data_IF_729362059332
#
_entry.id   IF_729362059332
#
_cell.length_a   1.000
_cell.length_b   1.000
_cell.length_c   1.000
_cell.angle_alpha   90.00
_cell.angle_beta   90.00
_cell.angle_gamma   90.00
#
_symmetry.space_group_name_H-M   'P 1'
#
loop_
_entity.id
_entity.type
_entity.pdbx_description
1 polymer ?
#
# COMPACT_ATOMS: atom_id res chain seq x y z
N UNK A 1 7.29 -13.41 41.89
CA UNK A 1 7.13 -13.89 40.33
C UNK A 1 7.02 -12.62 39.69
N UNK A 2 7.65 -12.44 38.58
CA UNK A 2 7.69 -11.38 37.74
C UNK A 2 6.65 -11.34 36.77
N UNK A 3 5.97 -10.39 36.58
CA UNK A 3 4.55 -10.29 35.78
C UNK A 3 5.23 -10.08 33.93
N UNK A 4 5.56 -11.23 33.42
CA UNK A 4 6.34 -11.53 32.50
C UNK A 4 5.98 -10.41 31.56
N UNK A 5 6.48 -9.60 31.03
CA UNK A 5 6.73 -9.30 29.46
C UNK A 5 6.19 -9.88 28.24
N UNK A 6 4.66 -9.66 28.47
CA UNK A 6 4.14 -9.75 27.05
C UNK A 6 4.73 -9.25 26.03
N UNK A 7 5.48 -10.47 25.64
CA UNK A 7 6.86 -10.34 24.34
C UNK A 7 5.47 -10.26 23.01
N UNK A 8 5.12 -8.95 22.63
CA UNK A 8 4.63 -8.67 21.58
C UNK A 8 5.52 -8.87 20.76
N UNK A 9 5.97 -9.84 19.75
CA UNK A 9 6.43 -10.57 19.44
C UNK A 9 6.19 -9.92 17.88
N UNK A 10 6.70 -8.84 17.30
CA UNK A 10 7.04 -8.10 16.15
C UNK A 10 6.38 -9.15 15.15
N UNK A 11 5.38 -8.96 14.72
CA UNK A 11 4.90 -10.30 13.45
C UNK A 11 5.58 -10.03 12.62
N UNK A 12 6.25 -11.46 12.18
CA UNK A 12 6.92 -11.08 11.22
C UNK A 12 6.52 -10.84 9.91
N UNK A 13 6.85 -10.25 8.76
CA UNK A 13 6.74 -9.98 7.70
C UNK A 13 7.25 -10.27 6.42
N UNK A 14 7.33 -10.78 5.28
CA UNK A 14 7.67 -10.84 4.20
C UNK A 14 7.16 -10.02 2.77
N UNK A 15 8.02 -9.69 1.98
CA UNK A 15 7.76 -9.02 0.92
C UNK A 15 7.06 -10.07 0.14
N UNK A 16 6.22 -9.27 -1.01
CA UNK A 16 5.57 -9.82 -2.13
C UNK A 16 5.02 -8.72 -2.91
N UNK A 17 5.44 -8.86 -4.41
CA UNK A 17 5.55 -8.61 -5.35
C UNK A 17 3.52 -7.83 -5.74
N UNK A 18 3.10 -8.80 -5.03
CA UNK A 18 1.39 -8.49 -5.77
C UNK A 18 0.61 -9.30 -4.42
N UNK A 19 -0.67 -8.60 -4.38
CA UNK A 19 -1.66 -8.90 -3.25
C UNK A 19 -2.94 -8.77 -3.77
N UNK A 20 -4.17 -9.90 -3.76
CA UNK A 20 -5.19 -9.20 -3.87
C UNK A 20 -6.62 -9.91 -2.95
N UNK A 21 -7.36 -9.47 -2.84
CA UNK A 21 -8.43 -9.67 -1.95
C UNK A 21 -9.47 -10.91 -2.41
N UNK A 22 -10.45 -11.64 -1.52
CA UNK A 22 -11.34 -12.24 -2.15
C UNK A 22 -12.71 -11.35 -2.42
N UNK A 23 -12.55 -9.88 -2.03
CA UNK A 23 -13.26 -8.73 -1.85
C UNK A 23 -13.65 -8.67 -3.52
N UNK A 24 -14.68 -8.54 -4.45
CA UNK A 24 -14.22 -8.68 -5.90
C UNK A 24 -14.55 -6.90 -6.32
N UNK A 25 -14.98 -5.59 -4.65
CA UNK A 25 -14.90 -4.22 -5.04
C UNK A 25 -13.34 -3.94 -4.34
N UNK A 26 -12.11 -4.68 -4.00
CA UNK A 26 -11.02 -4.26 -3.76
C UNK A 26 -10.20 -4.68 -4.86
N UNK A 27 -9.48 -3.58 -4.99
CA UNK A 27 -8.51 -3.77 -6.13
C UNK A 27 -7.28 -4.62 -5.85
N UNK A 28 -6.35 -5.48 -6.76
CA UNK A 28 -4.85 -5.90 -6.51
C UNK A 28 -3.75 -5.26 -6.36
N UNK A 29 -3.42 -4.76 -5.71
CA UNK A 29 -2.31 -3.86 -5.27
C UNK A 29 -0.59 -4.43 -5.89
N UNK A 30 0.48 -4.28 -6.66
CA UNK A 30 1.14 -4.49 -7.39
C UNK A 30 1.92 -3.34 -6.98
N UNK A 31 3.27 -3.53 -6.90
CA UNK A 31 4.63 -2.85 -6.99
C UNK A 31 5.03 -2.42 -7.94
N UNK A 32 5.48 -0.66 -7.91
CA UNK A 32 5.28 -0.32 -9.35
C UNK A 32 3.96 0.25 -9.88
N UNK A 33 2.73 0.09 -9.16
CA UNK A 33 1.42 0.48 -9.77
C UNK A 33 1.71 1.95 -9.21
N UNK A 34 1.60 3.07 -10.26
CA UNK A 34 1.16 4.27 -10.32
C UNK A 34 -0.66 4.75 -9.81
N UNK A 35 -1.01 5.76 -8.91
CA UNK A 35 -2.10 5.77 -8.28
C UNK A 35 -2.54 7.85 -8.42
N UNK A 36 -3.45 7.90 -9.25
CA UNK A 36 -3.67 9.63 -8.48
C UNK A 36 -5.09 9.83 -7.92
N UNK A 37 -5.08 11.26 -6.99
CA UNK A 37 -6.36 11.02 -5.97
C UNK A 37 -7.39 12.32 -7.45
N UNK A 38 -8.36 11.94 -6.60
CA UNK A 38 -9.05 12.74 -7.69
C UNK A 38 -9.23 14.18 -7.42
N UNK A 39 -9.56 14.34 -6.09
CA UNK A 39 -9.36 16.22 -5.85
C UNK A 39 -7.96 16.42 -5.36
N UNK A 40 -6.96 15.87 -6.17
CA UNK A 40 -5.77 16.50 -5.38
C UNK A 40 -4.50 16.09 -6.29
N UNK A 41 -3.36 16.88 -6.51
CA UNK A 41 -2.47 16.85 -7.65
C UNK A 41 -1.50 15.63 -6.85
N UNK A 42 -1.34 15.12 -5.87
CA UNK A 42 -0.44 14.27 -5.81
C UNK A 42 -0.64 13.02 -6.27
N UNK A 43 -0.08 12.26 -6.38
CA UNK A 43 0.20 10.68 -6.91
C UNK A 43 0.92 10.15 -5.88
N UNK A 44 1.36 8.44 -5.60
CA UNK A 44 1.73 7.78 -5.61
C UNK A 44 2.31 6.39 -5.92
N UNK A 45 3.67 6.25 -6.33
CA UNK A 45 4.02 4.80 -6.81
C UNK A 45 3.76 3.72 -5.31
N UNK A 46 3.42 2.19 -5.50
CA UNK A 46 3.61 1.04 -4.70
C UNK A 46 4.89 1.05 -5.02
N UNK A 47 5.76 0.93 -3.78
CA UNK A 47 7.31 0.87 -3.78
C UNK A 47 7.40 -0.59 -3.49
N UNK A 48 6.80 -1.15 -2.06
CA UNK A 48 6.81 -2.18 -1.30
C UNK A 48 5.43 -2.79 -1.08
N UNK A 49 5.27 -4.05 -0.72
CA UNK A 49 4.46 -4.91 -0.29
C UNK A 49 4.49 -6.08 1.12
N UNK A 50 4.27 -5.68 2.18
CA UNK A 50 4.75 -6.87 3.04
C UNK A 50 3.26 -7.18 3.89
N UNK A 51 3.82 -8.21 3.92
CA UNK A 51 2.16 -9.26 4.17
C UNK A 51 2.84 -10.17 5.76
N UNK A 52 1.95 -10.66 6.13
CA UNK A 52 2.33 -11.38 7.64
C UNK A 52 3.09 -12.79 7.12
N UNK A 53 3.74 -13.37 7.46
CA UNK A 53 4.20 -14.59 7.09
C UNK A 53 3.48 -15.57 7.71
N UNK A 54 2.48 -15.87 8.49
CA UNK A 54 1.37 -16.14 9.17
C UNK A 54 0.20 -16.12 8.63
N UNK A 55 -1.07 -16.56 8.92
CA UNK A 55 -2.32 -16.35 8.60
C UNK A 55 -2.67 -15.60 9.88
N UNK A 56 -3.41 -14.73 9.40
CA UNK A 56 -3.75 -14.07 11.19
C UNK A 56 -4.61 -14.11 11.22
N UNK A 57 -5.69 -13.82 12.49
CA UNK A 57 -6.75 -14.00 13.30
C UNK A 57 -7.84 -14.47 12.70
N UNK A 58 -8.82 -15.56 13.28
CA UNK A 58 -10.27 -14.99 12.33
C UNK A 58 -10.68 -14.25 11.63
N UNK A 59 -10.56 -12.79 12.00
CA UNK A 59 -11.35 -11.78 11.72
C UNK A 59 -10.30 -11.23 10.63
N UNK A 60 -9.30 -11.47 10.24
CA UNK A 60 -8.35 -10.87 9.47
C UNK A 60 -7.73 -11.41 7.99
N UNK A 61 -7.85 -11.02 7.33
CA UNK A 61 -7.03 -11.54 5.61
C UNK A 61 -5.56 -10.53 5.62
N UNK A 62 -4.82 -11.02 4.75
CA UNK A 62 -3.70 -11.42 4.56
C UNK A 62 -3.87 -9.69 3.57
N UNK A 63 -4.63 -9.19 2.77
CA UNK A 63 -4.86 -8.03 2.37
C UNK A 63 -5.54 -6.86 3.58
N UNK A 64 -6.08 -7.77 4.16
CA UNK A 64 -6.41 -6.10 5.19
C UNK A 64 -5.13 -6.07 5.96
N UNK A 65 -4.77 -7.17 6.27
CA UNK A 65 -3.35 -6.42 7.30
C UNK A 65 -1.88 -6.22 6.63
N UNK A 66 -1.97 -5.77 5.35
CA UNK A 66 -1.00 -5.74 4.70
C UNK A 66 -0.39 -4.33 4.60
N UNK A 67 0.90 -4.40 4.71
CA UNK A 67 1.71 -2.94 4.70
C UNK A 67 2.03 -2.59 2.77
N UNK A 68 1.31 -1.28 2.96
CA UNK A 68 1.68 -1.08 1.94
C UNK A 68 2.65 0.12 1.70
N UNK A 69 3.78 0.07 1.08
CA UNK A 69 5.16 1.26 1.17
C UNK A 69 4.80 1.85 0.32
N UNK A 70 4.58 3.36 -0.25
CA UNK A 70 4.31 4.32 -1.33
C UNK A 70 5.14 5.29 -1.43
N UNK A 71 5.67 5.54 -2.27
CA UNK A 71 6.56 6.91 -2.43
C UNK A 71 5.54 8.17 -3.15
N UNK A 72 5.25 9.28 -2.27
CA UNK A 72 4.14 10.00 -3.06
C UNK A 72 4.97 10.99 -4.13
N UNK A 73 4.60 11.84 -4.67
CA UNK A 73 5.09 12.48 -5.63
C UNK A 73 3.81 13.74 -6.40
N UNK A 74 4.73 14.80 -6.29
CA UNK A 74 3.79 15.87 -7.50
C UNK A 74 4.19 15.69 -8.92
N UNK A 75 3.62 15.68 -10.03
CA UNK A 75 3.92 15.14 -11.68
C UNK A 75 4.48 16.93 -11.75
N UNK A 76 5.68 16.83 -12.07
CA UNK A 76 6.07 18.06 -13.05
C UNK A 76 6.48 18.29 -14.16
N UNK A 77 4.96 18.69 -14.57
CA UNK A 77 5.21 19.40 -16.15
C UNK A 77 5.81 20.70 -16.41
N UNK A 78 7.13 21.14 -16.99
CA UNK A 78 7.66 20.94 -18.11
C UNK A 78 8.80 19.81 -17.82
N UNK A 79 9.32 19.60 -17.18
CA UNK A 79 10.67 18.96 -17.06
C UNK A 79 11.09 17.00 -16.28
N UNK A 80 9.58 16.71 -16.56
CA UNK A 80 9.54 15.12 -16.65
C UNK A 80 9.81 14.77 -15.48
N UNK A 81 10.02 14.89 -14.39
CA UNK A 81 11.17 14.97 -13.09
C UNK A 81 9.97 15.10 -12.15
N UNK A 82 9.17 13.42 -11.76
CA UNK A 82 8.19 14.10 -10.60
C UNK A 82 9.25 14.72 -9.33
N UNK A 83 8.31 15.28 -8.52
CA UNK A 83 9.04 15.84 -7.37
C UNK A 83 8.49 14.63 -6.23
N UNK A 84 9.41 14.17 -6.12
CA UNK A 84 9.05 13.21 -4.56
C UNK A 84 9.12 14.10 -3.19
N UNK A 85 8.19 14.01 -2.69
CA UNK A 85 7.48 14.48 -1.53
C UNK A 85 8.18 13.65 -0.80
N UNK A 86 7.62 12.31 -0.32
CA UNK A 86 7.51 11.73 1.35
C UNK A 86 7.63 10.12 1.14
N UNK A 87 7.89 8.79 1.40
CA UNK A 87 7.44 7.32 1.74
C UNK A 87 6.47 7.46 3.12
N UNK A 88 5.65 6.52 2.55
CA UNK A 88 4.64 6.55 3.91
C UNK A 88 4.23 4.68 3.74
N UNK A 89 3.94 4.54 4.73
CA UNK A 89 3.43 2.71 4.84
C UNK A 89 1.81 3.34 5.15
N UNK A 90 0.99 2.81 4.19
CA UNK A 90 -0.33 2.51 4.14
C UNK A 90 -1.08 1.23 4.22
N UNK A 91 -2.31 1.01 5.14
CA UNK A 91 -3.51 -0.21 4.65
C UNK A 91 -3.36 0.17 3.35
N UNK A 92 -4.42 -1.33 2.67
CA UNK A 92 -4.85 -1.41 1.14
C UNK A 92 -6.24 -0.71 1.88
N UNK A 93 -7.32 -0.50 2.40
CA UNK A 93 -8.24 0.40 3.02
C UNK A 93 -8.03 1.45 2.86
N UNK A 94 -7.22 2.12 2.77
CA UNK A 94 -6.98 3.56 2.45
C UNK A 94 -7.18 3.73 0.67
N UNK A 95 -6.22 3.19 0.60
CA UNK A 95 -5.93 3.46 -1.24
C UNK A 95 -7.60 2.54 -2.08
N UNK A 96 -8.72 2.05 -1.16
CA UNK A 96 -9.49 1.04 -1.94
C UNK A 96 -11.23 2.46 -1.40
N UNK A 97 -10.49 2.94 -0.34
CA UNK A 97 -11.87 4.05 -0.03
C UNK A 97 -11.40 5.58 -0.33
N UNK A 98 -9.73 5.66 -0.23
CA UNK A 98 -9.60 7.42 -0.85
C UNK A 98 -9.62 7.48 -2.14
N UNK A 99 -10.58 7.09 -3.16
CA UNK A 99 -10.49 7.99 -4.17
C UNK A 99 -9.46 7.93 -5.03
N UNK A 100 -8.81 6.74 -4.71
CA UNK A 100 -7.54 6.56 -5.81
C UNK A 100 -7.74 5.84 -7.12
N UNK A 101 -7.57 6.60 -7.71
CA UNK A 101 -7.41 5.96 -9.08
C UNK A 101 -6.08 5.23 -10.02
N UNK A 102 -6.04 4.10 -10.37
CA UNK A 102 -4.38 3.38 -11.07
C UNK A 102 -4.51 4.46 -12.07
N UNK A 103 -3.31 4.76 -12.42
CA UNK A 103 -2.85 5.56 -14.00
C UNK A 103 -2.44 4.43 -14.60
N UNK A 104 -3.33 4.09 -15.71
CA UNK A 104 -2.95 2.92 -16.80
C UNK A 104 -1.76 3.60 -17.74
N UNK A 105 -1.04 2.61 -18.16
CA UNK A 105 0.23 3.04 -19.15
C UNK A 105 -0.10 3.82 -20.41
N UNK A 106 -1.18 3.85 -20.78
CA UNK A 106 -2.20 4.73 -22.08
C UNK A 106 -2.32 6.34 -21.48
N UNK A 107 -2.43 6.55 -20.59
CA UNK A 107 -1.87 8.35 -20.33
C UNK A 107 -0.74 8.74 -20.09
N UNK A 108 0.09 8.29 -20.81
CA UNK A 108 1.67 8.86 -20.85
C UNK A 108 1.98 9.38 -22.51
#
# INVERSE_FOLDING_TARGET
>A
MDPGTWGWHERIRKSVEEISSDKPSQMSLRIGQHFKHELYTYRFEITNIKILDEKPDYNESLYSTAEIHITTYIPNNPDNKDIKIKDYTIRPEAINTDKWLLINDSEG
#
